data_IF_515714780838
#
_entry.id   IF_515714780838
#
_cell.length_a   1.000
_cell.length_b   1.000
_cell.length_c   1.000
_cell.angle_alpha   90.00
_cell.angle_beta   90.00
_cell.angle_gamma   90.00
#
_symmetry.space_group_name_H-M   'P 1'
#
loop_
_entity.id
_entity.type
_entity.pdbx_description
1 polymer ?
#
# COMPACT_ATOMS: atom_id res chain seq x y z
N UNK A 1 20.35 -3.76 -6.27
CA UNK A 1 21.53 -3.33 -4.96
C UNK A 1 19.81 -2.25 -3.76
N UNK A 2 19.77 -1.11 -5.15
CA UNK A 2 19.06 -0.03 -4.29
C UNK A 2 17.89 -0.41 -3.74
N UNK A 3 16.66 -0.47 -4.97
CA UNK A 3 15.84 -1.27 -4.06
C UNK A 3 15.58 -2.07 -3.61
N UNK A 4 16.18 -3.14 -3.44
CA UNK A 4 15.93 -4.27 -1.67
C UNK A 4 16.51 -3.12 -0.77
N UNK A 5 17.07 -2.10 -0.77
CA UNK A 5 17.38 -1.22 0.41
C UNK A 5 16.16 -0.35 0.48
N UNK A 6 15.81 0.14 -0.70
CA UNK A 6 14.64 1.35 -0.66
C UNK A 6 13.40 0.43 0.20
N UNK A 7 12.93 -0.76 -0.22
CA UNK A 7 11.99 -2.05 0.12
C UNK A 7 12.40 -2.31 1.62
N UNK A 8 13.62 -2.54 2.16
CA UNK A 8 13.65 -2.77 3.24
C UNK A 8 13.59 -1.92 4.49
N UNK A 9 13.94 -0.71 4.06
CA UNK A 9 13.53 0.56 4.85
C UNK A 9 12.19 0.64 4.81
N UNK A 10 10.97 0.59 3.65
CA UNK A 10 10.00 0.65 3.59
C UNK A 10 9.01 -0.41 4.75
N UNK A 11 9.90 -1.93 4.55
CA UNK A 11 9.28 -2.87 5.44
C UNK A 11 9.46 -2.49 7.11
N UNK A 12 10.80 -1.75 7.00
CA UNK A 12 11.09 -1.60 8.95
C UNK A 12 10.37 -0.40 8.81
N UNK A 13 9.57 0.59 7.77
CA UNK A 13 8.92 1.82 8.48
C UNK A 13 7.39 1.26 8.60
N UNK A 14 7.03 0.26 8.14
CA UNK A 14 5.83 -0.78 7.80
C UNK A 14 5.52 -1.23 9.79
N UNK A 15 6.58 -2.02 9.72
CA UNK A 15 6.79 -2.45 11.14
C UNK A 15 6.28 -1.50 12.17
N UNK A 16 7.24 -0.41 12.33
CA UNK A 16 7.15 0.63 13.33
C UNK A 16 6.03 1.21 13.16
N UNK A 17 5.40 0.91 12.54
CA UNK A 17 3.82 2.48 11.89
C UNK A 17 3.12 1.40 12.72
N UNK A 18 3.11 -0.25 12.60
CA UNK A 18 2.28 -1.20 12.91
C UNK A 18 2.06 -0.82 14.61
N UNK A 19 3.65 -1.18 14.96
CA UNK A 19 3.54 -1.42 16.17
C UNK A 19 3.18 -0.47 17.17
N UNK A 20 3.33 1.13 16.56
CA UNK A 20 2.65 2.33 17.25
C UNK A 20 1.55 2.25 16.98
N UNK A 21 0.95 2.01 16.19
CA UNK A 21 -0.78 1.79 15.52
C UNK A 21 -0.68 0.79 16.98
N UNK A 22 -1.07 -0.21 17.16
CA UNK A 22 -1.07 -1.09 17.60
C UNK A 22 -0.72 -0.78 19.58
N UNK A 23 0.16 -0.05 20.07
CA UNK A 23 0.32 0.48 20.84
C UNK A 23 -0.58 1.88 21.64
N UNK A 24 -0.72 2.57 20.53
CA UNK A 24 -1.64 3.29 20.46
C UNK A 24 -2.99 3.10 20.85
N UNK A 25 -3.70 2.13 19.83
CA UNK A 25 -4.68 1.27 20.15
C UNK A 25 -5.59 1.08 20.95
N UNK A 26 -4.07 0.35 22.10
CA UNK A 26 -4.65 -0.06 23.35
C UNK A 26 -4.67 1.03 25.12
N UNK A 27 -3.89 2.18 24.28
CA UNK A 27 -3.76 2.87 25.62
C UNK A 27 -4.61 5.08 25.14
N UNK A 28 -5.17 4.71 24.33
CA UNK A 28 -6.05 5.81 24.08
C UNK A 28 -7.54 5.65 24.15
N UNK A 29 -8.23 6.62 24.46
CA UNK A 29 -9.92 6.72 24.46
C UNK A 29 -10.66 6.23 23.75
N UNK A 30 -11.68 5.29 23.86
CA UNK A 30 -12.71 4.50 22.74
C UNK A 30 -13.06 5.54 21.78
N UNK A 31 -13.15 6.61 21.34
CA UNK A 31 -13.84 7.41 20.87
C UNK A 31 -12.75 7.68 19.38
N UNK A 32 -11.33 7.54 20.08
CA UNK A 32 -9.97 7.96 19.43
C UNK A 32 -9.86 6.77 18.54
N UNK A 33 -10.02 5.54 19.35
CA UNK A 33 -10.08 4.24 18.78
C UNK A 33 -10.81 4.15 17.87
N UNK A 34 -12.25 3.93 17.94
CA UNK A 34 -12.99 3.99 16.89
C UNK A 34 -12.79 5.22 15.48
N UNK A 35 -12.18 5.74 15.45
CA UNK A 35 -11.76 7.10 15.01
C UNK A 35 -10.73 6.12 14.01
N UNK A 36 -9.71 6.01 14.41
CA UNK A 36 -8.39 5.01 14.09
C UNK A 36 -8.61 4.10 13.26
N UNK A 37 -9.27 3.33 13.97
CA UNK A 37 -9.82 1.91 13.59
C UNK A 37 -10.56 1.96 11.95
N UNK A 38 -11.71 3.00 11.80
CA UNK A 38 -12.49 3.50 10.49
C UNK A 38 -11.58 3.82 9.89
N UNK A 39 -10.66 5.02 9.89
CA UNK A 39 -9.65 5.24 9.35
C UNK A 39 -8.36 4.35 8.49
N UNK A 40 -7.98 3.46 9.41
CA UNK A 40 -6.85 2.02 9.11
C UNK A 40 -7.80 1.34 7.81
N UNK A 41 -9.38 1.23 8.30
CA UNK A 41 -10.11 0.46 7.18
C UNK A 41 -10.28 1.21 5.72
N UNK A 42 -10.50 1.99 6.01
CA UNK A 42 -10.74 3.23 4.73
C UNK A 42 -9.30 3.34 3.81
N UNK A 43 -8.32 3.50 4.87
CA UNK A 43 -7.12 3.72 4.10
C UNK A 43 -6.94 2.64 3.81
N UNK A 44 -6.73 1.42 4.51
CA UNK A 44 -6.34 -0.39 3.97
C UNK A 44 -6.77 -0.60 2.71
N UNK A 45 -8.25 -0.43 2.88
CA UNK A 45 -9.25 -0.52 1.41
C UNK A 45 -8.85 0.27 0.23
N UNK A 46 -8.18 1.42 0.53
CA UNK A 46 -7.66 2.08 -0.79
C UNK A 46 -6.65 1.63 -1.10
N UNK A 47 -5.76 1.47 -0.42
CA UNK A 47 -4.39 0.87 -0.39
C UNK A 47 -4.11 -0.55 -1.44
N UNK A 48 -5.65 -1.62 -0.84
CA UNK A 48 -5.68 -2.69 -1.59
C UNK A 48 -5.95 -2.28 -2.95
N UNK A 49 -6.92 -1.50 -2.97
CA UNK A 49 -7.34 -1.47 -4.43
C UNK A 49 -6.55 -0.72 -5.42
N UNK A 50 -5.65 0.55 -4.73
CA UNK A 50 -4.68 0.87 -5.48
C UNK A 50 -3.67 0.23 -5.56
N UNK A 51 -3.26 -1.11 -5.40
CA UNK A 51 -1.98 -1.79 -4.97
C UNK A 51 -2.73 -2.96 -5.99
N UNK A 52 -3.60 -3.40 -6.22
CA UNK A 52 -4.18 -4.23 -7.46
C UNK A 52 -4.20 -3.78 -8.74
N UNK A 53 -4.73 -2.44 -8.61
CA UNK A 53 -4.12 -1.96 -9.61
C UNK A 53 -3.12 -1.47 -10.67
N UNK A 54 -2.23 -1.05 -9.93
CA UNK A 54 -0.91 -1.12 -10.17
C UNK A 54 -0.23 -2.25 -10.41
N UNK A 55 -0.61 -3.57 -10.33
CA UNK A 55 0.20 -4.95 -10.07
C UNK A 55 -0.41 -4.97 -11.54
N UNK A 56 -1.86 -4.80 -11.61
CA UNK A 56 -2.58 -5.63 -13.21
C UNK A 56 -1.92 -4.47 -14.19
N UNK A 57 -1.69 -3.13 -13.80
CA UNK A 57 -0.70 -1.92 -14.66
C UNK A 57 0.62 -2.21 -15.18
N UNK A 58 1.33 -3.09 -14.18
CA UNK A 58 2.33 -3.85 -14.81
C UNK A 58 2.75 -5.01 -15.30
N UNK A 59 1.35 -6.08 -14.88
CA UNK A 59 1.07 -6.98 -16.10
C UNK A 59 0.87 -7.03 -17.17
N UNK A 60 -0.13 -5.42 -17.71
CA UNK A 60 -0.44 -5.60 -19.03
C UNK A 60 0.54 -4.42 -20.03
N UNK A 61 1.64 -4.21 -18.98
CA UNK A 61 3.14 -4.08 -19.62
C UNK A 61 4.17 -4.85 -20.17
N UNK A 62 4.03 -5.69 -19.33
CA UNK A 62 5.02 -7.39 -19.61
C UNK A 62 4.38 -8.03 -20.52
N UNK A 63 3.33 -7.92 -20.45
CA UNK A 63 2.06 -8.80 -22.06
C UNK A 63 2.11 -8.26 -22.98
N UNK A 64 2.91 -6.85 -23.03
CA UNK A 64 2.64 -5.64 -24.04
C UNK A 64 1.72 -5.10 -24.59
N UNK A 65 0.48 -5.24 -23.68
CA UNK A 65 -1.18 -5.05 -24.22
C UNK A 65 -0.76 -3.19 -23.84
N UNK A 66 0.18 -2.24 -22.96
CA UNK A 66 0.07 -1.20 -22.68
C UNK A 66 1.75 -0.84 -22.88
N UNK A 67 1.82 -0.35 -24.37
CA UNK A 67 3.50 0.29 -24.63
C UNK A 67 3.32 1.80 -24.08
N UNK A 68 4.19 2.24 -22.98
CA UNK A 68 4.70 3.24 -22.78
C UNK A 68 5.03 4.05 -23.91
N UNK A 69 5.32 3.53 -25.22
CA UNK A 69 6.30 3.78 -26.37
C UNK A 69 5.45 5.28 -27.47
N UNK A 70 5.79 6.43 -27.15
CA UNK A 70 5.73 7.39 -28.20
C UNK A 70 4.26 7.68 -28.84
N UNK A 71 3.57 8.71 -28.07
CA UNK A 71 2.80 9.77 -29.05
C UNK A 71 2.92 11.15 -28.85
N UNK A 72 3.36 12.02 -29.70
CA UNK A 72 3.52 13.59 -29.44
C UNK A 72 4.23 13.83 -28.91
N UNK A 73 5.90 13.78 -28.99
CA UNK A 73 7.37 14.58 -28.04
C UNK A 73 7.38 14.59 -26.85
N UNK A 74 6.09 13.90 -25.76
CA UNK A 74 6.42 14.09 -24.76
C UNK A 74 6.73 11.85 -24.54
N UNK A 75 7.73 11.51 -24.64
CA UNK A 75 7.69 10.53 -23.63
C UNK A 75 8.46 10.97 -22.33
N UNK A 76 7.46 10.73 -21.25
CA UNK A 76 8.18 10.04 -19.69
C UNK A 76 8.46 8.93 -19.38
N UNK A 77 9.81 7.92 -19.46
CA UNK A 77 9.88 6.30 -19.37
C UNK A 77 10.93 6.09 -20.30
N UNK A 78 11.91 5.29 -19.66
CA UNK A 78 12.59 4.59 -20.64
C UNK A 78 12.31 3.11 -20.56
N UNK A 79 12.53 2.80 -21.77
CA UNK A 79 11.96 1.47 -22.53
C UNK A 79 11.64 0.55 -21.91
N UNK A 80 11.19 -0.27 -21.65
CA UNK A 80 10.55 -1.59 -20.62
C UNK A 80 10.69 -1.23 -19.09
N UNK A 81 9.98 0.51 -18.88
CA UNK A 81 10.28 0.56 -17.58
C UNK A 81 9.04 1.17 -17.68
N UNK A 82 8.43 1.33 -16.00
CA UNK A 82 7.05 1.86 -15.96
C UNK A 82 7.35 3.08 -15.78
N UNK A 83 7.00 4.38 -15.86
CA UNK A 83 6.70 5.84 -16.10
C UNK A 83 6.36 5.90 -14.47
N UNK A 84 6.63 6.64 -13.80
CA UNK A 84 6.11 6.77 -12.57
C UNK A 84 6.48 8.61 -12.47
N UNK A 85 5.41 9.47 -11.68
CA UNK A 85 5.82 10.99 -11.88
C UNK A 85 6.39 11.10 -10.50
N UNK A 86 7.24 11.82 -11.02
CA UNK A 86 8.53 12.64 -9.47
C UNK A 86 9.04 11.54 -8.82
N UNK A 87 8.84 10.23 -9.22
CA UNK A 87 10.20 9.13 -8.94
C UNK A 87 10.44 8.53 -10.30
N UNK A 88 11.98 7.92 -9.84
CA UNK A 88 12.37 7.03 -10.89
C UNK A 88 11.58 5.85 -11.53
N UNK A 89 12.03 5.51 -12.99
CA UNK A 89 11.08 4.57 -13.28
C UNK A 89 11.82 3.54 -13.01
N UNK A 90 10.54 2.59 -12.49
CA UNK A 90 10.84 1.10 -12.12
C UNK A 90 10.54 -0.07 -13.21
N UNK A 91 11.40 -1.10 -12.99
CA UNK A 91 10.90 -2.04 -14.17
C UNK A 91 9.78 -2.68 -13.91
N UNK A 92 8.54 -3.42 -14.56
CA UNK A 92 7.79 -3.79 -14.62
C UNK A 92 7.50 -5.00 -13.26
N UNK A 93 8.32 -5.81 -12.95
CA UNK A 93 8.71 -6.72 -11.99
C UNK A 93 8.86 -5.83 -10.67
N UNK A 94 9.72 -4.90 -10.82
CA UNK A 94 9.81 -4.05 -9.11
C UNK A 94 8.58 -2.78 -9.06
N UNK A 95 8.03 -2.88 -10.12
CA UNK A 95 6.23 -1.87 -10.15
C UNK A 95 5.55 -3.06 -9.33
N UNK A 96 5.57 -3.76 -10.09
CA UNK A 96 4.63 -5.27 -9.66
C UNK A 96 4.93 -5.55 -7.99
N UNK A 97 6.26 -5.84 -7.53
CA UNK A 97 6.89 -5.91 -6.27
C UNK A 97 6.06 -5.17 -5.38
N UNK A 98 6.63 -3.94 -5.71
CA UNK A 98 6.15 -2.51 -5.16
C UNK A 98 4.38 -2.55 -4.57
N UNK A 99 3.35 -2.93 -5.92
CA UNK A 99 1.91 -2.65 -5.61
C UNK A 99 1.79 -4.05 -4.39
N UNK A 100 2.39 -5.23 -4.59
CA UNK A 100 1.64 -6.04 -3.83
C UNK A 100 2.52 -5.83 -2.24
N UNK A 101 3.12 -4.96 -2.17
CA UNK A 101 3.87 -4.56 -1.26
C UNK A 101 2.54 -3.90 -0.05
N UNK A 102 2.05 -2.76 -0.83
CA UNK A 102 0.83 -1.79 -0.83
C UNK A 102 -0.14 -2.57 -0.68
N UNK A 103 -0.46 -3.78 -1.48
CA UNK A 103 -1.65 -4.38 -0.91
C UNK A 103 -1.52 -5.19 0.28
N UNK A 104 -0.49 -5.60 0.34
CA UNK A 104 0.08 -6.48 1.96
C UNK A 104 -0.15 -5.56 3.16
N UNK A 105 0.19 -3.96 2.87
CA UNK A 105 0.04 -2.97 3.94
C UNK A 105 -1.77 -3.22 3.76
N UNK A 106 -2.44 -2.86 2.81
CA UNK A 106 -3.48 -2.39 3.01
C UNK A 106 -3.81 -3.51 3.70
N UNK A 107 -4.11 -4.92 3.62
CA UNK A 107 -4.57 -5.40 3.97
C UNK A 107 -4.54 -5.85 5.27
N UNK A 108 -3.07 -5.92 6.30
CA UNK A 108 -2.72 -5.55 7.60
C UNK A 108 -3.89 -4.14 8.17
N UNK A 109 -3.59 -3.61 7.29
CA UNK A 109 -4.44 -2.11 8.63
C UNK A 109 -5.97 -2.32 8.58
N UNK A 110 -6.67 -2.87 7.01
CA UNK A 110 -8.29 -3.12 7.09
C UNK A 110 -7.98 -4.44 8.34
N UNK A 111 -7.06 -5.33 8.60
CA UNK A 111 -7.33 -6.35 9.58
C UNK A 111 -7.13 -5.98 11.33
N UNK A 112 -6.03 -5.26 11.25
CA UNK A 112 -5.96 -3.97 12.51
C UNK A 112 -7.08 -3.67 13.13
N UNK A 113 -7.59 -2.54 12.01
CA UNK A 113 -8.70 -1.72 12.05
C UNK A 113 -10.02 -3.15 12.68
N UNK A 114 -10.57 -3.72 11.98
CA UNK A 114 -11.59 -4.73 12.11
C UNK A 114 -11.52 -5.22 13.54
N UNK A 115 -10.20 -5.65 13.71
CA UNK A 115 -9.98 -6.13 15.19
C UNK A 115 -10.43 -5.37 16.41
N UNK A 116 -9.91 -4.11 16.12
CA UNK A 116 -9.84 -2.92 17.26
C UNK A 116 -11.48 -2.49 17.20
N UNK A 117 -11.98 -2.87 16.23
CA UNK A 117 -13.77 -2.49 15.96
C UNK A 117 -14.15 -3.38 16.48
N UNK A 118 -13.81 -5.03 16.56
CA UNK A 118 -14.62 -5.81 17.10
C UNK A 118 -14.06 -6.53 18.53
N UNK A 119 -13.49 -5.70 19.31
CA UNK A 119 -12.94 -5.10 20.37
C UNK A 119 -13.59 -4.37 20.96
N UNK A 120 -13.87 -3.10 20.50
CA UNK A 120 -14.61 -2.25 21.35
C UNK A 120 -15.53 -2.31 21.14
N UNK A 121 -16.63 -2.85 19.81
CA UNK A 121 -18.38 -3.22 20.06
C UNK A 121 -18.57 -4.80 20.80
N UNK A 122 -17.56 -5.64 21.21
CA UNK A 122 -17.26 -6.61 21.78
C UNK A 122 -17.52 -6.33 23.70
N UNK A 123 -17.04 -5.98 23.88
CA UNK A 123 -16.55 -4.80 25.44
C UNK A 123 -18.22 -4.39 25.30
N UNK A 124 -18.45 -3.60 24.51
CA UNK A 124 -19.80 -3.22 24.92
C UNK A 124 -21.25 -3.41 25.07
N UNK A 125 -21.24 -5.18 24.62
CA UNK A 125 -22.50 -6.15 24.22
C UNK A 125 -22.11 -6.98 24.95
N UNK A 126 -21.23 -7.08 26.43
CA UNK A 126 -21.14 -7.48 27.57
C UNK A 126 -20.64 -6.42 29.05
#
# INVERSE_FOLDING_TARGET
MRFQKEFNYCMISMIIIVLVYVIFSFTMNTQLQLLLSVLSIVIGSALVMLGFWGADFAFAMTSGQLHQEKIKGKFRGKKKKVYVPFMENYTPLEWWNLNWFITFVGVILVALGSLVLGIVFGVHIF
#
